data_IF_674646689900
#
_entry.id   IF_674646689900
#
_cell.length_a   1.000
_cell.length_b   1.000
_cell.length_c   1.000
_cell.angle_alpha   90.00
_cell.angle_beta   90.00
_cell.angle_gamma   90.00
#
_symmetry.space_group_name_H-M   'P 1'
#
loop_
_entity.id
_entity.type
_entity.pdbx_description
1 polymer ?
#
# COMPACT_ATOMS: atom_id res chain seq x y z
N UNK A 1 -1.07 20.57 2.09
CA UNK A 1 -1.14 19.70 1.28
C UNK A 1 -0.44 18.55 1.72
N UNK A 2 -0.57 17.13 1.86
CA UNK A 2 0.08 15.72 2.15
C UNK A 2 1.37 15.84 1.09
N UNK A 3 2.69 15.90 1.76
CA UNK A 3 3.89 15.75 0.79
C UNK A 3 4.48 14.57 1.18
N UNK A 4 4.76 13.88 0.00
CA UNK A 4 5.23 12.48 0.20
C UNK A 4 6.65 12.91 -0.07
N UNK A 5 7.88 12.40 0.65
CA UNK A 5 9.22 11.75 0.83
C UNK A 5 9.97 10.89 0.44
N UNK A 6 10.43 10.86 -0.80
CA UNK A 6 10.75 9.71 -1.61
C UNK A 6 12.43 10.09 -0.82
N UNK A 7 13.16 8.68 -0.38
CA UNK A 7 14.65 8.73 0.03
C UNK A 7 15.14 7.78 0.39
N UNK A 8 16.96 7.39 -0.27
CA UNK A 8 17.22 6.78 0.76
C UNK A 8 17.84 6.67 2.12
N UNK A 9 17.57 5.72 3.15
CA UNK A 9 17.66 5.46 4.43
C UNK A 9 19.18 4.86 4.65
N UNK A 10 19.97 5.73 4.66
CA UNK A 10 21.48 5.20 4.59
C UNK A 10 22.18 4.83 6.18
N UNK A 11 20.67 4.90 7.00
CA UNK A 11 20.94 4.42 8.90
C UNK A 11 20.38 3.56 8.28
N UNK A 12 19.11 2.87 7.56
CA UNK A 12 18.62 1.66 7.80
C UNK A 12 18.86 0.94 6.94
N UNK A 13 19.91 0.55 5.67
CA UNK A 13 19.98 0.59 4.97
C UNK A 13 20.85 -0.97 5.32
N UNK A 14 21.87 0.00 6.05
CA UNK A 14 23.62 -1.28 6.10
C UNK A 14 22.62 -2.51 7.17
N UNK A 15 21.60 -2.20 7.88
CA UNK A 15 21.11 -2.90 8.96
C UNK A 15 20.34 -4.11 8.40
N UNK A 16 19.55 -3.60 7.17
CA UNK A 16 18.60 -4.44 6.14
C UNK A 16 19.84 -5.68 5.55
N UNK A 17 20.97 -4.93 4.94
CA UNK A 17 21.86 -5.72 3.96
C UNK A 17 22.47 -6.81 5.00
N UNK A 18 22.70 -6.46 6.16
CA UNK A 18 23.38 -7.08 7.20
C UNK A 18 22.65 -8.24 7.27
N UNK A 19 21.35 -8.14 7.67
CA UNK A 19 20.14 -9.09 7.78
C UNK A 19 19.69 -10.16 7.10
N UNK A 20 19.98 -9.82 5.49
CA UNK A 20 19.61 -10.25 4.30
C UNK A 20 20.58 -11.38 4.19
N UNK A 21 21.94 -10.93 4.36
CA UNK A 21 23.50 -11.52 3.71
C UNK A 21 23.48 -12.74 4.97
N UNK A 22 22.98 -12.68 6.28
CA UNK A 22 23.14 -13.61 7.36
C UNK A 22 21.58 -14.87 6.92
N UNK A 23 20.87 -14.04 6.78
CA UNK A 23 19.70 -14.92 6.36
C UNK A 23 20.18 -16.33 5.37
N UNK A 24 20.47 -15.63 4.62
CA UNK A 24 21.15 -16.46 2.88
C UNK A 24 22.00 -16.83 2.71
N UNK A 25 22.80 -16.52 3.07
CA UNK A 25 24.60 -16.97 3.61
C UNK A 25 25.66 -16.46 2.78
N UNK A 26 25.22 -15.14 1.92
CA UNK A 26 25.49 -14.88 0.88
C UNK A 26 26.63 -13.89 1.57
N UNK A 27 28.04 -14.34 1.00
CA UNK A 27 29.71 -13.82 1.39
C UNK A 27 29.48 -12.58 -0.15
N UNK A 28 28.93 -13.18 -0.91
CA UNK A 28 29.69 -12.10 -2.01
C UNK A 28 28.30 -11.90 -3.14
N UNK A 29 28.07 -10.66 -2.98
CA UNK A 29 26.67 -10.19 -4.29
C UNK A 29 27.65 -8.62 -4.09
N UNK A 30 27.12 -8.22 -5.43
CA UNK A 30 27.45 -6.89 -6.15
C UNK A 30 26.62 -5.96 -5.26
N UNK A 31 27.18 -5.25 -4.51
CA UNK A 31 26.45 -4.19 -3.87
C UNK A 31 26.09 -2.92 -4.46
N UNK A 32 24.58 -2.51 -4.79
CA UNK A 32 24.83 -1.46 -6.04
C UNK A 32 24.97 0.36 -5.17
N UNK A 33 25.83 0.89 -5.90
CA UNK A 33 26.53 2.21 -5.73
C UNK A 33 25.61 2.96 -5.02
N UNK A 34 25.89 4.17 -4.46
CA UNK A 34 24.86 5.64 -4.15
C UNK A 34 24.37 6.09 -5.45
N UNK A 35 25.25 6.07 -6.67
CA UNK A 35 24.48 6.67 -7.65
C UNK A 35 23.53 6.14 -8.32
N UNK A 36 23.69 4.71 -8.36
CA UNK A 36 22.79 3.55 -8.94
C UNK A 36 21.35 3.55 -8.34
N UNK A 37 21.72 3.82 -6.76
CA UNK A 37 20.29 4.01 -6.19
C UNK A 37 19.35 5.48 -6.33
N UNK A 38 20.33 6.63 -6.73
CA UNK A 38 19.61 7.63 -6.94
C UNK A 38 18.98 7.69 -7.96
N UNK A 39 19.94 7.26 -9.03
CA UNK A 39 19.21 7.06 -10.41
C UNK A 39 17.51 6.12 -10.44
N UNK A 40 17.51 5.49 -9.24
CA UNK A 40 16.44 4.39 -8.92
C UNK A 40 15.65 5.27 -8.80
N UNK A 41 15.66 5.99 -7.25
CA UNK A 41 15.08 6.74 -6.32
C UNK A 41 14.23 7.84 -7.44
N UNK A 42 15.12 8.45 -8.01
CA UNK A 42 14.69 9.29 -9.07
C UNK A 42 13.71 9.04 -10.43
N UNK A 43 13.96 7.75 -10.74
CA UNK A 43 13.09 7.28 -10.99
C UNK A 43 11.40 6.71 -10.65
N UNK A 44 11.74 6.19 -9.48
CA UNK A 44 10.68 6.60 -8.23
C UNK A 44 9.52 7.87 -7.98
N UNK A 45 10.35 8.80 -8.30
CA UNK A 45 9.95 10.05 -7.81
C UNK A 45 9.09 10.81 -8.94
N UNK A 46 9.74 10.32 -10.16
CA UNK A 46 9.40 11.08 -11.48
C UNK A 46 7.93 9.84 -11.70
N UNK A 47 8.12 8.77 -11.55
CA UNK A 47 6.81 7.66 -11.53
C UNK A 47 5.98 8.52 -10.76
N UNK A 48 6.05 8.23 -9.72
CA UNK A 48 5.11 8.87 -8.57
C UNK A 48 3.96 10.02 -8.97
N UNK A 49 5.38 11.08 -9.06
CA UNK A 49 4.47 12.89 -9.35
C UNK A 49 4.01 13.04 -10.39
N UNK A 50 4.14 11.73 -11.31
CA UNK A 50 2.86 11.98 -12.46
C UNK A 50 1.66 11.99 -12.26
N UNK A 51 1.43 11.00 -11.19
CA UNK A 51 -0.03 10.44 -10.58
C UNK A 51 -0.25 10.92 -9.27
N UNK A 52 0.44 11.52 -8.29
CA UNK A 52 0.30 12.17 -6.93
C UNK A 52 -0.46 12.59 -6.66
N UNK A 53 -0.81 13.21 -7.12
CA UNK A 53 -2.02 14.69 -6.87
C UNK A 53 -3.78 13.56 -7.35
N UNK A 54 -3.60 12.82 -8.27
CA UNK A 54 -4.64 12.20 -8.62
C UNK A 54 -4.99 11.22 -7.77
N UNK A 55 -3.91 10.30 -7.63
CA UNK A 55 -4.11 9.39 -6.23
C UNK A 55 -4.34 9.67 -5.20
N UNK A 56 -3.88 10.74 -4.46
CA UNK A 56 -4.04 10.97 -2.85
C UNK A 56 -5.32 11.98 -2.80
N UNK A 57 -5.99 12.30 -3.62
CA UNK A 57 -7.06 13.40 -4.09
C UNK A 57 -8.53 11.63 -4.01
N UNK A 58 -7.96 11.00 -5.04
CA UNK A 58 -8.96 9.63 -5.21
C UNK A 58 -8.81 9.17 -3.52
N UNK A 59 -7.91 8.72 -3.03
CA UNK A 59 -7.77 8.31 -2.00
C UNK A 59 -8.67 8.72 -1.14
N UNK A 60 -8.60 10.31 -0.82
CA UNK A 60 -9.74 11.09 0.14
C UNK A 60 -11.22 11.13 0.03
N UNK A 61 -11.16 11.02 -1.62
CA UNK A 61 -12.32 11.18 -1.98
C UNK A 61 -13.74 9.87 -1.75
N UNK A 62 -12.66 8.49 -1.98
CA UNK A 62 -13.51 7.30 -1.87
C UNK A 62 -13.49 7.33 -0.68
N UNK A 63 -12.56 7.57 0.13
CA UNK A 63 -12.39 6.71 1.38
C UNK A 63 -13.33 7.65 2.55
N UNK A 64 -13.47 8.67 2.05
CA UNK A 64 -13.98 9.83 2.83
C UNK A 64 -13.16 10.27 3.74
N UNK A 65 -11.81 10.00 4.56
CA UNK A 65 -10.85 10.47 5.15
C UNK A 65 -9.94 11.25 4.62
N UNK A 66 -9.47 11.90 5.72
CA UNK A 66 -8.15 13.05 5.35
C UNK A 66 -6.89 12.47 6.20
N UNK A 67 -5.68 13.03 5.09
CA UNK A 67 -4.75 12.76 5.94
C UNK A 67 -4.30 13.33 6.86
N UNK A 68 -3.83 13.28 8.11
CA UNK A 68 -3.81 14.22 9.59
C UNK A 68 -2.33 14.45 9.17
N UNK A 69 -1.18 13.72 9.06
CA UNK A 69 -0.08 14.29 8.84
C UNK A 69 0.10 14.47 6.87
N UNK A 70 0.82 16.28 7.73
CA UNK A 70 1.67 16.92 6.10
C UNK A 70 2.77 16.52 5.04
N UNK A 71 3.59 15.10 6.03
CA UNK A 71 4.65 14.68 5.58
C UNK A 71 4.57 13.16 5.90
N UNK A 72 4.59 12.48 4.64
CA UNK A 72 5.15 11.12 4.85
C UNK A 72 6.50 10.15 4.05
N UNK A 73 7.36 9.86 5.05
CA UNK A 73 8.88 9.75 4.60
C UNK A 73 8.86 8.33 4.05
N UNK A 74 9.06 8.32 3.11
CA UNK A 74 8.74 6.81 2.18
C UNK A 74 10.47 6.88 2.42
N UNK A 75 11.33 5.21 2.88
CA UNK A 75 12.51 4.93 3.15
C UNK A 75 12.53 4.00 1.90
N UNK A 76 13.80 4.20 0.86
CA UNK A 76 14.33 3.25 0.17
C UNK A 76 15.71 2.72 0.80
N UNK A 77 15.32 1.27 0.94
CA UNK A 77 16.64 0.61 1.27
C UNK A 77 16.78 -0.21 0.11
N UNK A 78 18.17 -1.62 0.64
CA UNK A 78 18.52 -2.42 -0.26
C UNK A 78 18.27 -3.58 0.25
N UNK A 79 17.64 -4.97 -0.07
CA UNK A 79 17.45 -6.24 -0.15
C UNK A 79 16.89 -6.73 1.29
N UNK A 80 15.10 -5.91 1.17
CA UNK A 80 14.44 -6.53 2.21
C UNK A 80 13.36 -7.55 1.43
N UNK A 81 13.16 -8.52 2.61
CA UNK A 81 12.13 -9.58 2.16
C UNK A 81 10.80 -8.71 1.91
N UNK A 82 10.34 -8.55 2.42
CA UNK A 82 8.85 -7.55 2.61
C UNK A 82 9.07 -6.15 2.66
N UNK A 83 8.22 -5.24 2.01
CA UNK A 83 8.25 -4.03 2.43
C UNK A 83 7.59 -3.84 3.96
N UNK A 84 7.79 -2.83 4.40
CA UNK A 84 6.85 -2.41 5.68
C UNK A 84 5.96 -0.91 5.59
N UNK A 85 4.73 -0.67 6.03
CA UNK A 85 4.27 0.31 6.24
C UNK A 85 4.26 1.13 7.23
N UNK A 86 4.92 0.87 8.44
CA UNK A 86 5.21 1.82 9.64
C UNK A 86 6.81 1.12 10.26
N UNK A 87 7.98 2.28 9.58
CA UNK A 87 7.65 3.38 9.02
C UNK A 87 7.30 2.88 7.36
N UNK A 88 6.85 3.35 6.34
CA UNK A 88 7.07 2.83 5.17
C UNK A 88 8.35 2.75 4.43
N UNK A 89 8.87 1.33 4.44
CA UNK A 89 10.36 1.15 3.77
C UNK A 89 9.98 -0.09 2.54
N UNK A 90 10.39 0.25 1.49
CA UNK A 90 10.21 -0.50 0.05
C UNK A 90 11.97 -0.90 -0.31
N UNK A 91 12.00 -1.35 -0.98
CA UNK A 91 13.27 -2.61 -1.88
C UNK A 91 13.47 -1.57 -2.79
N UNK A 92 14.56 -1.24 -3.10
CA UNK A 92 15.63 -0.43 -4.56
C UNK A 92 15.31 -1.59 -5.79
N UNK A 93 14.45 -3.04 -5.51
CA UNK A 93 14.20 -4.01 -6.78
C UNK A 93 13.08 -3.78 -7.53
N UNK A 94 12.39 -2.86 -7.21
CA UNK A 94 10.77 -2.83 -7.67
C UNK A 94 10.97 -1.91 -9.04
N UNK A 95 10.12 -2.09 -9.85
CA UNK A 95 9.74 -1.64 -11.05
C UNK A 95 9.12 -0.19 -10.56
N UNK A 96 9.69 0.44 -11.16
CA UNK A 96 8.50 2.09 -10.75
C UNK A 96 7.43 1.93 -10.29
N UNK A 97 6.47 1.40 -11.45
CA UNK A 97 5.06 1.64 -11.14
C UNK A 97 4.42 0.95 -10.09
N UNK A 98 5.01 -0.61 -10.04
CA UNK A 98 5.10 -1.64 -8.95
C UNK A 98 5.09 -0.87 -7.61
N UNK A 99 6.33 -0.31 -7.99
CA UNK A 99 6.42 1.44 -6.68
C UNK A 99 5.26 1.67 -6.13
N UNK A 100 4.99 2.54 -7.23
CA UNK A 100 3.90 3.38 -7.34
C UNK A 100 2.44 2.66 -6.46
N UNK A 101 2.42 1.00 -7.26
CA UNK A 101 0.89 0.67 -6.43
C UNK A 101 1.24 -0.05 -5.18
N UNK A 102 2.48 -0.30 -4.57
CA UNK A 102 2.75 -0.82 -3.12
C UNK A 102 2.44 0.47 -2.54
N UNK A 103 2.97 1.85 -2.97
CA UNK A 103 2.81 3.03 -2.04
C UNK A 103 1.45 3.50 -1.58
N UNK A 104 0.57 3.30 -2.83
CA UNK A 104 -1.09 3.58 -3.09
C UNK A 104 -1.53 2.44 -1.71
N UNK A 105 -1.20 1.60 -1.79
CA UNK A 105 -1.41 0.40 -0.87
C UNK A 105 -1.18 0.70 0.73
N UNK A 106 0.09 1.29 1.08
CA UNK A 106 0.24 1.61 2.16
C UNK A 106 -0.24 3.04 2.74
N UNK A 107 -0.53 3.92 1.72
CA UNK A 107 -0.98 5.26 1.88
C UNK A 107 -2.28 5.12 2.39
N UNK A 108 -3.07 4.04 1.63
CA UNK A 108 -4.41 3.17 2.50
C UNK A 108 -4.34 2.62 3.84
N UNK A 109 -3.75 2.12 3.96
CA UNK A 109 -3.47 1.45 5.49
C UNK A 109 -2.89 3.15 6.31
N UNK A 110 -2.03 3.94 5.79
CA UNK A 110 -2.02 4.79 6.91
C UNK A 110 -3.56 5.82 6.74
N UNK A 111 -3.88 6.33 5.69
CA UNK A 111 -5.09 7.20 6.51
C UNK A 111 -6.05 6.24 7.00
N UNK A 112 -6.10 4.90 6.71
CA UNK A 112 -7.06 4.23 7.80
C UNK A 112 -6.67 4.27 9.41
N UNK A 113 -5.48 4.51 9.40
CA UNK A 113 -5.11 4.16 10.74
C UNK A 113 -5.05 5.63 11.51
N UNK A 114 -4.70 6.04 10.96
CA UNK A 114 -4.70 8.01 11.39
C UNK A 114 -6.65 8.29 11.50
N UNK A 115 -6.69 7.59 10.99
CA UNK A 115 -8.22 7.77 11.36
C UNK A 115 -9.30 6.76 12.20
N UNK A 116 -8.60 5.80 13.04
CA UNK A 116 -9.21 4.86 13.80
C UNK A 116 -10.08 5.39 14.57
N UNK A 117 -10.40 6.45 15.24
CA UNK A 117 -11.17 7.29 15.43
C UNK A 117 -12.72 7.32 14.93
N UNK A 118 -12.89 7.75 13.65
CA UNK A 118 -13.52 7.38 12.49
C UNK A 118 -14.08 6.39 12.02
N UNK A 119 -12.85 5.16 11.57
CA UNK A 119 -12.94 3.82 11.39
C UNK A 119 -13.01 2.68 12.48
N UNK A 120 -14.15 2.97 13.04
CA UNK A 120 -14.74 2.39 14.81
C UNK A 120 -14.71 1.18 14.50
N UNK A 121 -14.66 0.15 15.36
CA UNK A 121 -14.66 -1.29 15.92
C UNK A 121 -16.16 -1.48 15.12
N UNK A 122 -17.24 -0.82 14.51
CA UNK A 122 -18.43 -1.19 13.92
C UNK A 122 -17.89 -1.43 12.93
N UNK A 123 -17.23 -1.17 12.07
CA UNK A 123 -16.36 -1.41 10.90
C UNK A 123 -15.56 -2.88 11.14
N UNK A 124 -14.89 -3.14 11.86
CA UNK A 124 -14.20 -4.02 12.51
C UNK A 124 -15.33 -5.61 12.43
N UNK A 125 -16.23 -4.82 13.66
CA UNK A 125 -17.86 -6.32 13.61
C UNK A 125 -17.97 -6.25 12.40
N UNK A 126 -18.43 -5.62 11.70
CA UNK A 126 -19.14 -5.79 10.08
C UNK A 126 -18.28 -6.49 9.40
N UNK A 127 -17.16 -6.59 9.38
CA UNK A 127 -16.20 -7.16 8.68
C UNK A 127 -16.03 -8.71 9.08
N UNK A 128 -16.29 -8.93 10.31
CA UNK A 128 -16.13 -10.13 11.36
C UNK A 128 -17.24 -10.58 11.33
N UNK A 129 -18.70 -10.44 11.12
CA UNK A 129 -19.68 -10.67 10.87
C UNK A 129 -20.15 -11.33 9.28
N UNK A 130 -19.40 -10.48 8.74
CA UNK A 130 -20.16 -10.54 6.98
C UNK A 130 -19.01 -11.78 6.43
N UNK A 131 -17.83 -12.08 7.09
CA UNK A 131 -16.14 -12.13 6.72
C UNK A 131 -16.30 -13.67 8.18
N UNK A 132 -16.78 -14.53 8.82
CA UNK A 132 -16.30 -14.95 9.97
C UNK A 132 -15.40 -15.87 9.95
N UNK A 133 -15.41 -16.58 8.81
CA UNK A 133 -14.45 -17.55 7.78
C UNK A 133 -12.89 -17.39 7.62
N UNK A 134 -12.89 -15.98 6.83
CA UNK A 134 -11.99 -14.97 6.40
C UNK A 134 -10.82 -14.77 7.80
N UNK A 135 -9.49 -14.80 7.25
CA UNK A 135 -8.03 -14.07 8.16
C UNK A 135 -8.63 -12.70 8.22
N UNK A 136 -8.08 -12.39 9.64
CA UNK A 136 -7.57 -10.92 9.74
C UNK A 136 -6.97 -10.17 8.60
N UNK A 137 -6.00 -11.08 7.48
CA UNK A 137 -5.29 -10.54 6.77
C UNK A 137 -6.27 -10.21 5.55
N UNK A 138 -7.10 -11.42 5.44
CA UNK A 138 -8.36 -11.06 3.95
C UNK A 138 -9.27 -9.76 4.83
N UNK A 139 -9.76 -9.86 5.74
CA UNK A 139 -10.60 -9.04 5.98
C UNK A 139 -9.92 -7.86 5.84
N UNK A 140 -8.83 -7.27 6.91
CA UNK A 140 -8.22 -5.98 6.24
C UNK A 140 -7.59 -5.22 4.68
N UNK A 141 -7.59 -6.41 4.20
CA UNK A 141 -7.36 -6.29 3.06
C UNK A 141 -8.86 -6.06 1.94
N UNK A 142 -9.92 -6.45 2.24
CA UNK A 142 -10.86 -6.76 1.49
C UNK A 142 -11.27 -4.81 1.00
N UNK A 143 -11.19 -3.89 1.50
CA UNK A 143 -11.88 -2.75 1.77
C UNK A 143 -10.71 -1.88 0.83
N UNK A 144 -9.06 -2.18 1.11
CA UNK A 144 -8.60 -1.98 0.63
C UNK A 144 -8.24 -2.20 -0.94
N UNK A 145 -8.35 -3.15 -1.55
CA UNK A 145 -8.66 -3.77 -2.58
C UNK A 145 -9.46 -3.45 -3.07
N UNK A 146 -10.73 -3.25 -2.77
CA UNK A 146 -11.88 -2.37 -3.41
C UNK A 146 -11.47 -1.13 -3.48
N UNK A 147 -10.82 -0.24 -3.02
CA UNK A 147 -10.45 1.05 -3.04
C UNK A 147 -9.36 1.37 -4.28
N UNK A 148 -8.19 0.51 -4.14
CA UNK A 148 -7.44 -0.11 -5.46
C UNK A 148 -7.76 -0.07 -6.57
N UNK A 149 -8.80 -1.07 -7.06
CA UNK A 149 -9.93 -1.45 -8.08
C UNK A 149 -10.03 -0.05 -8.32
N UNK A 150 -10.92 0.62 -7.57
CA UNK A 150 -11.74 2.26 -8.08
C UNK A 150 -10.80 2.87 -8.53
N UNK A 151 -9.42 3.09 -7.87
CA UNK A 151 -8.08 4.29 -8.62
C UNK A 151 -7.88 3.93 -9.75
N UNK A 152 -7.54 1.87 -10.40
CA UNK A 152 -6.77 1.45 -11.11
C UNK A 152 -7.97 1.81 -12.49
N UNK A 153 -9.08 1.60 -11.94
CA UNK A 153 -10.30 1.53 -13.28
C UNK A 153 -10.65 2.84 -13.85
N UNK A 154 -10.95 3.66 -12.27
CA UNK A 154 -11.92 5.06 -12.35
C UNK A 154 -11.19 6.10 -12.46
N UNK A 155 -9.59 6.11 -11.73
CA UNK A 155 -8.93 7.08 -12.41
C UNK A 155 -7.81 7.15 -12.47
N UNK A 156 -7.11 6.19 -12.64
CA UNK A 156 -6.07 6.14 -13.82
C UNK A 156 -6.23 5.61 -15.22
N UNK A 157 -7.54 4.93 -15.10
CA UNK A 157 -7.65 3.79 -16.50
C UNK A 157 -7.13 3.30 -17.46
N UNK A 158 -6.42 2.59 -15.98
CA UNK A 158 -5.30 1.52 -16.32
C UNK A 158 -5.81 0.27 -15.99
N UNK A 159 -6.50 -0.50 -16.70
CA UNK A 159 -6.94 -1.64 -16.54
C UNK A 159 -5.79 -3.36 -16.40
N UNK A 160 -5.03 -2.82 -16.81
CA UNK A 160 -4.20 -3.54 -17.41
C UNK A 160 -3.27 -3.49 -15.86
N UNK A 161 -2.56 -2.72 -15.49
CA UNK A 161 -2.05 -2.18 -14.14
C UNK A 161 -3.13 -3.37 -12.64
N UNK A 162 -4.29 -3.15 -13.01
CA UNK A 162 -5.44 -3.86 -11.80
C UNK A 162 -4.99 -5.63 -12.27
N UNK A 163 -4.73 -6.09 -13.49
CA UNK A 163 -4.45 -7.69 -13.62
C UNK A 163 -3.08 -7.63 -13.06
N UNK A 164 -2.31 -6.97 -13.26
CA UNK A 164 -0.72 -7.22 -12.69
C UNK A 164 -0.53 -7.15 -11.38
N UNK A 165 -1.34 -6.03 -10.72
CA UNK A 165 -1.12 -6.26 -8.99
C UNK A 165 -2.06 -7.53 -8.56
N UNK A 166 -3.19 -7.59 -8.93
CA UNK A 166 -4.07 -9.09 -8.87
C UNK A 166 -3.18 -10.41 -8.87
N UNK A 167 -2.16 -10.19 -10.46
CA UNK A 167 -1.20 -11.15 -10.82
C UNK A 167 -0.04 -11.26 -9.30
N UNK A 168 0.49 -10.30 -9.06
CA UNK A 168 1.31 -9.94 -7.51
C UNK A 168 1.18 -10.60 -6.45
N UNK A 169 -0.55 -10.35 -6.22
CA UNK A 169 -1.23 -10.76 -4.93
C UNK A 169 -0.67 -12.45 -4.93
N UNK A 170 -0.90 -13.13 -6.15
CA UNK A 170 -0.82 -14.70 -5.86
C UNK A 170 0.40 -15.33 -5.56
N UNK A 171 1.21 -14.41 -5.83
CA UNK A 171 2.65 -14.73 -5.19
C UNK A 171 3.31 -14.73 -3.79
N UNK A 172 2.20 -14.02 -3.00
CA UNK A 172 2.15 -14.21 -1.64
C UNK A 172 1.88 -15.68 -1.05
N UNK A 173 2.64 -15.68 0.20
CA UNK A 173 3.21 -16.88 0.88
C UNK A 173 1.41 -17.31 1.41
N UNK A 174 0.75 -16.80 2.17
CA UNK A 174 -0.74 -16.63 2.25
C UNK A 174 -2.03 -16.61 1.34
N UNK A 175 -2.71 -16.64 0.71
CA UNK A 175 -4.09 -16.66 0.18
C UNK A 175 -4.70 -15.70 0.20
N UNK A 176 -4.21 -14.65 1.69
CA UNK A 176 -4.78 -14.22 1.71
C UNK A 176 -5.20 -12.68 0.89
N UNK A 177 -4.30 -12.38 0.19
CA UNK A 177 -4.48 -11.20 -0.59
C UNK A 177 -5.25 -11.64 -1.47
N UNK A 178 -5.15 -12.73 -2.41
CA UNK A 178 -5.88 -13.88 -3.43
C UNK A 178 -7.36 -13.67 -2.63
N UNK A 179 -8.35 -13.94 -1.82
CA UNK A 179 -9.30 -14.06 -1.07
C UNK A 179 -9.80 -12.56 -1.18
N UNK A 180 -9.29 -11.74 -0.74
CA UNK A 180 -9.62 -10.30 -0.38
C UNK A 180 -9.96 -10.19 -2.23
N UNK A 181 -8.97 -10.33 -3.14
CA UNK A 181 -9.18 -9.74 -4.12
C UNK A 181 -10.71 -10.83 -4.92
N UNK A 182 -10.83 -12.23 -4.51
CA UNK A 182 -12.06 -12.68 -4.88
C UNK A 182 -13.07 -11.99 -4.41
N UNK A 183 -13.37 -11.93 -2.84
CA UNK A 183 -14.68 -10.87 -2.02
C UNK A 183 -14.37 -9.87 -2.88
N UNK A 184 -13.91 -9.22 -3.38
CA UNK A 184 -13.85 -7.58 -4.18
C UNK A 184 -14.37 -7.91 -5.52
N UNK A 185 -14.36 -9.20 -6.24
CA UNK A 185 -15.10 -9.31 -7.52
C UNK A 185 -16.51 -9.92 -7.19
N UNK A 186 -16.25 -10.25 -6.27
CA UNK A 186 -17.71 -11.27 -5.84
C UNK A 186 -19.37 -10.06 -5.91
N UNK A 187 -18.54 -9.41 -5.07
CA UNK A 187 -19.62 -8.31 -3.80
C UNK A 187 -19.75 -7.06 -4.83
N UNK A 188 -18.47 -6.51 -5.75
CA UNK A 188 -18.39 -5.21 -6.29
C UNK A 188 -17.65 -4.39 -5.49
N UNK A 189 -16.70 -3.40 -5.79
CA UNK A 189 -15.83 -2.62 -5.21
C UNK A 189 -16.71 -1.21 -4.44
N UNK A 190 -17.68 -0.99 -5.13
CA UNK A 190 -18.74 0.11 -4.69
C UNK A 190 -19.46 -0.25 -3.84
N UNK A 191 -20.00 -1.41 -3.73
CA UNK A 191 -20.65 -2.05 -2.57
C UNK A 191 -19.96 -2.12 -1.64
N UNK A 192 -18.83 -2.18 -1.13
CA UNK A 192 -17.76 -2.70 -0.29
C UNK A 192 -17.25 -1.25 0.59
N UNK A 193 -17.44 -0.12 -0.71
CA UNK A 193 -17.07 0.93 -0.35
C UNK A 193 -17.75 1.74 0.61
N UNK A 194 -19.43 1.49 -0.30
CA UNK A 194 -20.21 2.40 0.28
C UNK A 194 -20.44 1.56 1.75
N UNK A 195 -20.24 -0.08 1.71
CA UNK A 195 -20.98 -0.45 3.24
C UNK A 195 -19.75 -0.16 4.31
N UNK A 196 -18.64 -0.33 3.91
CA UNK A 196 -17.01 0.04 4.83
C UNK A 196 -17.74 1.40 5.43
N UNK A 197 -17.84 2.21 4.36
CA UNK A 197 -18.11 3.69 4.76
C UNK A 197 -19.23 4.15 5.43
N UNK A 198 -20.64 3.45 5.79
CA UNK A 198 -21.48 3.37 6.26
C UNK A 198 -21.48 3.40 7.55
N UNK A 199 -20.77 2.50 8.11
CA UNK A 199 -20.31 2.43 9.50
C UNK A 199 -18.95 3.30 10.23
N UNK A 200 -18.79 4.84 9.33
CA UNK A 200 -18.13 5.51 9.88
C UNK A 200 -18.65 5.94 11.13
N UNK A 201 -18.38 6.66 12.17
CA UNK A 201 -18.72 7.58 12.98
C UNK A 201 -18.89 8.67 12.50
N UNK A 202 -19.96 9.22 12.67
CA UNK A 202 -19.98 10.89 12.24
C UNK A 202 -18.87 11.69 13.64
N UNK A 203 -18.30 12.22 12.78
CA UNK A 203 -17.45 13.51 13.60
C UNK A 203 -18.11 14.40 13.91
N UNK A 204 -18.45 14.48 14.81
CA UNK A 204 -19.66 16.20 15.17
C UNK A 204 -18.34 16.88 15.03
N UNK A 205 -18.71 17.88 14.30
CA UNK A 205 -17.78 19.16 13.84
C UNK A 205 -17.94 19.39 14.59
#
# INVERSE_FOLDING_TARGET
MLKIQIKHNRFLDPVFWCHFQQRFKITILKRETQDEIDLIIKEYKETWFKNEKKILKAIQQITKLTFKHSLIDVHIVRRIDRSFSRPIIFDIRKAPENFCDQLTHELLHIILQENNNIVSWEVLEWLNERFPKESDTTRNHIFIHAVLKKIYINILKNPKRLKENMKRSQGHHNNDYVRAWEIVEEYGEDEIIKMFTKYYRSVNA
#
